data_IF_074511048831
#
_entry.id   IF_074511048831
#
_cell.length_a   1.000
_cell.length_b   1.000
_cell.length_c   1.000
_cell.angle_alpha   90.00
_cell.angle_beta   90.00
_cell.angle_gamma   90.00
#
_symmetry.space_group_name_H-M   'P 1'
#
loop_
_entity.id
_entity.type
_entity.pdbx_description
1 polymer ?
#
# COMPACT_ATOMS: atom_id res chain seq x y z
N UNK A 1 -23.95 -25.10 18.71
CA UNK A 1 -24.05 -23.88 19.01
C UNK A 1 -23.30 -23.34 17.83
N UNK A 2 -23.16 -22.88 16.99
CA UNK A 2 -22.77 -21.92 16.20
C UNK A 2 -22.52 -20.72 16.40
N UNK A 3 -21.09 -20.41 16.77
CA UNK A 3 -20.79 -18.95 16.72
C UNK A 3 -20.43 -17.74 15.58
N UNK A 4 -21.60 -17.80 15.42
CA UNK A 4 -21.31 -16.41 14.57
C UNK A 4 -20.14 -15.74 13.90
N UNK A 5 -19.62 -15.87 12.95
CA UNK A 5 -18.32 -15.12 13.17
C UNK A 5 -18.64 -13.57 12.44
N UNK A 6 -18.28 -12.62 13.25
CA UNK A 6 -19.24 -11.22 13.62
C UNK A 6 -18.02 -10.42 12.34
N UNK A 7 -17.14 -11.07 11.44
CA UNK A 7 -16.57 -10.41 10.77
C UNK A 7 -17.33 -9.60 9.52
N UNK A 8 -18.22 -9.91 9.40
CA UNK A 8 -18.91 -8.96 8.12
C UNK A 8 -19.50 -7.93 8.53
N UNK A 9 -19.16 -7.37 9.47
CA UNK A 9 -19.64 -5.96 9.65
C UNK A 9 -19.02 -4.92 9.29
N UNK A 10 -20.04 -3.98 7.75
CA UNK A 10 -19.68 -3.32 7.53
C UNK A 10 -19.09 -2.04 8.08
N UNK A 11 -17.49 -1.55 8.56
CA UNK A 11 -16.82 -0.64 9.14
C UNK A 11 -17.56 0.75 8.17
N UNK A 12 -18.13 1.23 8.27
CA UNK A 12 -18.58 2.64 7.37
C UNK A 12 -17.80 3.68 8.45
N UNK A 13 -17.02 4.65 7.42
CA UNK A 13 -16.19 5.76 8.13
C UNK A 13 -17.41 6.85 8.39
N UNK A 14 -18.39 6.98 8.29
CA UNK A 14 -19.45 7.82 8.76
C UNK A 14 -20.43 7.45 10.13
N UNK A 15 -20.33 5.63 10.81
CA UNK A 15 -20.58 5.33 11.79
C UNK A 15 -19.24 5.07 12.44
N UNK A 16 -18.20 5.41 11.89
CA UNK A 16 -16.85 5.13 12.95
C UNK A 16 -16.59 6.73 13.71
N UNK A 17 -17.37 7.27 14.98
CA UNK A 17 -16.88 8.72 15.12
C UNK A 17 -15.86 8.02 16.44
N UNK A 18 -14.82 9.20 17.13
CA UNK A 18 -14.35 8.97 18.44
C UNK A 18 -15.19 8.79 19.32
N UNK A 19 -16.16 9.11 19.80
CA UNK A 19 -16.77 9.63 20.57
C UNK A 19 -18.32 8.08 20.53
N UNK A 20 -18.13 7.43 19.30
CA UNK A 20 -18.69 5.64 19.72
C UNK A 20 -17.98 4.82 20.52
N UNK A 21 -16.52 4.71 20.92
CA UNK A 21 -16.06 3.74 21.41
C UNK A 21 -14.79 4.51 21.78
N UNK A 22 -13.93 4.73 23.16
CA UNK A 22 -12.73 4.89 23.33
C UNK A 22 -11.63 4.31 23.31
N UNK A 23 -11.07 4.54 22.60
CA UNK A 23 -9.92 3.50 22.29
C UNK A 23 -8.78 3.99 22.88
N UNK A 24 -8.25 3.50 24.20
CA UNK A 24 -6.85 3.90 25.02
C UNK A 24 -5.72 4.41 24.38
N UNK A 25 -5.17 5.31 25.10
CA UNK A 25 -3.66 5.70 24.42
C UNK A 25 -2.61 4.09 24.13
N UNK A 26 -2.65 3.13 25.10
CA UNK A 26 -2.01 1.88 24.84
C UNK A 26 -2.55 1.05 24.12
N UNK A 27 -3.91 1.05 23.55
CA UNK A 27 -4.31 0.51 22.44
C UNK A 27 -3.78 0.71 21.01
N UNK A 28 -4.19 2.38 21.02
CA UNK A 28 -3.60 2.61 20.22
C UNK A 28 -1.97 2.42 19.86
N UNK A 29 -1.19 2.87 20.57
CA UNK A 29 0.09 2.37 20.31
C UNK A 29 0.17 1.30 19.69
N UNK A 30 -0.22 0.10 21.02
CA UNK A 30 -0.26 -1.16 20.80
C UNK A 30 -0.52 -1.62 19.25
N UNK A 31 -1.35 -0.76 18.53
CA UNK A 31 -2.05 -1.41 17.51
C UNK A 31 -1.04 -1.16 16.16
N UNK A 32 -0.50 0.62 16.28
CA UNK A 32 0.76 0.82 15.60
C UNK A 32 1.69 -0.03 15.53
N UNK A 33 2.36 -0.20 16.68
CA UNK A 33 3.47 -1.33 17.22
C UNK A 33 3.53 -2.85 16.74
N UNK A 34 2.28 -3.21 16.53
CA UNK A 34 1.91 -4.76 16.35
C UNK A 34 1.98 -4.60 14.56
N UNK A 35 1.67 -3.90 13.85
CA UNK A 35 2.17 -3.25 12.74
C UNK A 35 3.29 -4.53 11.48
N UNK A 36 2.53 -5.11 10.75
CA UNK A 36 3.79 -5.92 10.32
C UNK A 36 3.75 -6.19 8.78
N UNK A 37 4.95 -6.48 8.31
CA UNK A 37 4.86 -6.45 6.36
C UNK A 37 4.90 -7.95 5.90
N UNK A 38 3.09 -8.55 6.01
CA UNK A 38 3.34 -9.72 5.36
C UNK A 38 3.29 -10.51 4.05
N UNK A 39 4.85 -11.11 3.65
CA UNK A 39 4.72 -11.17 2.26
C UNK A 39 3.82 -12.70 2.28
N UNK A 40 3.60 -13.34 2.38
CA UNK A 40 2.86 -14.85 2.82
C UNK A 40 1.83 -14.56 2.48
N UNK A 41 0.76 -13.93 1.62
CA UNK A 41 -0.51 -13.16 1.44
C UNK A 41 -1.47 -14.19 0.13
N UNK A 42 -2.92 -14.49 0.84
CA UNK A 42 -3.94 -15.25 0.19
C UNK A 42 -5.48 -14.79 0.11
N UNK A 43 -6.18 -15.30 -0.56
CA UNK A 43 -7.59 -15.10 0.14
C UNK A 43 -7.72 -15.17 1.08
N UNK A 44 -9.19 -14.82 1.62
CA UNK A 44 -9.61 -13.93 1.16
C UNK A 44 -9.05 -12.21 1.46
N UNK A 45 -9.44 -11.79 0.25
CA UNK A 45 -9.01 -10.32 0.05
C UNK A 45 -9.93 -9.47 0.23
N UNK A 46 -9.84 -7.93 1.18
CA UNK A 46 -10.82 -7.26 1.52
C UNK A 46 -11.79 -7.04 0.21
N UNK A 47 -13.05 -6.88 0.92
CA UNK A 47 -14.12 -6.65 -0.01
C UNK A 47 -13.75 -5.43 -0.40
N UNK A 48 -14.82 -4.59 -1.49
CA UNK A 48 -15.15 -3.78 -2.22
C UNK A 48 -15.58 -2.62 -0.53
N UNK A 49 -16.46 -2.68 -0.22
CA UNK A 49 -16.42 -2.22 1.19
C UNK A 49 -15.25 -1.75 1.81
N UNK A 50 -15.17 -2.72 2.31
CA UNK A 50 -13.51 -2.39 3.23
C UNK A 50 -12.40 -1.81 2.65
N UNK A 51 -12.67 -2.17 0.99
CA UNK A 51 -11.34 -1.33 0.43
C UNK A 51 -11.76 0.41 0.39
N UNK A 52 -13.20 0.83 0.14
CA UNK A 52 -13.20 1.96 -0.12
C UNK A 52 -13.30 3.09 1.49
N UNK A 53 -13.81 1.73 2.67
CA UNK A 53 -13.10 1.91 4.09
C UNK A 53 -11.60 2.85 4.65
N UNK A 54 -11.19 1.81 3.87
CA UNK A 54 -9.52 1.86 3.87
C UNK A 54 -8.88 3.10 3.24
N UNK A 55 -9.16 3.30 2.08
CA UNK A 55 -8.96 4.74 1.47
C UNK A 55 -10.05 5.62 2.16
N UNK A 56 -11.17 5.61 2.71
CA UNK A 56 -11.38 6.69 3.09
C UNK A 56 -10.23 6.72 4.03
N UNK A 57 -9.56 6.38 5.33
CA UNK A 57 -8.90 6.63 6.02
C UNK A 57 -7.37 7.18 5.22
N UNK A 58 -7.21 6.57 3.92
CA UNK A 58 -5.98 6.93 3.82
C UNK A 58 -6.11 8.38 3.12
N UNK A 59 -7.55 8.80 2.62
CA UNK A 59 -7.42 9.91 2.33
C UNK A 59 -7.41 11.19 3.30
N UNK A 60 -7.22 10.73 4.64
CA UNK A 60 -7.20 11.62 5.68
C UNK A 60 -5.85 12.40 6.10
N UNK A 61 -4.68 11.26 5.49
CA UNK A 61 -3.54 11.99 5.82
C UNK A 61 -3.09 13.33 5.59
N UNK A 62 -1.72 13.70 6.39
CA UNK A 62 -1.66 15.14 6.18
C UNK A 62 -0.93 15.65 4.83
N UNK A 63 -1.46 16.78 4.41
CA UNK A 63 -1.87 17.00 3.05
C UNK A 63 -1.46 18.83 3.12
N UNK A 64 -0.40 19.25 2.82
CA UNK A 64 0.03 20.80 2.94
C UNK A 64 -0.85 21.52 1.83
N UNK A 65 -2.04 22.05 2.08
CA UNK A 65 -2.71 23.10 1.02
C UNK A 65 -3.95 21.99 0.35
N UNK A 66 -4.27 20.90 0.74
CA UNK A 66 -4.74 19.65 0.73
C UNK A 66 -5.26 19.80 -0.71
N UNK A 67 -4.25 19.36 -1.34
CA UNK A 67 -3.94 19.27 -2.79
C UNK A 67 -4.28 17.68 -2.83
N UNK A 68 -4.52 16.79 -1.92
CA UNK A 68 -4.99 15.52 -2.22
C UNK A 68 -4.07 14.65 -3.58
N UNK A 69 -2.89 14.57 -3.56
CA UNK A 69 -2.16 14.22 -5.05
C UNK A 69 -1.99 13.10 -4.96
N UNK A 70 -2.74 12.08 -4.19
CA UNK A 70 -3.27 10.39 -4.33
C UNK A 70 -4.16 10.01 -5.37
N UNK A 71 -3.83 8.79 -5.91
CA UNK A 71 -5.15 8.03 -6.65
C UNK A 71 -5.05 6.45 -6.39
N UNK A 72 -5.61 6.07 -5.75
CA UNK A 72 -5.50 4.48 -5.61
C UNK A 72 -6.44 3.60 -6.79
N UNK A 73 -5.66 2.56 -6.78
CA UNK A 73 -6.10 1.90 -8.21
C UNK A 73 -5.93 0.30 -7.24
N UNK A 74 -7.00 -0.06 -7.81
CA UNK A 74 -7.62 -1.97 -7.32
C UNK A 74 -7.35 -2.73 -7.80
N UNK A 75 -6.31 -3.57 -7.94
CA UNK A 75 -6.02 -4.91 -8.99
C UNK A 75 -6.40 -5.86 -7.97
N UNK A 76 -7.27 -7.10 -8.89
CA UNK A 76 -7.47 -8.10 -8.59
C UNK A 76 -7.88 -9.10 -9.52
N UNK A 77 -7.99 -10.21 -9.63
CA UNK A 77 -8.78 -11.63 -10.47
C UNK A 77 -7.70 -11.02 -11.66
N UNK A 78 -7.95 -11.03 -12.50
CA UNK A 78 -7.22 -11.44 -14.06
C UNK A 78 -6.99 -10.62 -14.14
N UNK A 79 -6.51 -8.82 -13.67
CA UNK A 79 -6.14 -7.48 -13.70
C UNK A 79 -4.66 -7.42 -13.17
N UNK A 80 -4.73 -9.05 -12.19
CA UNK A 80 -3.59 -9.12 -11.82
C UNK A 80 -2.15 -9.45 -12.95
N UNK A 81 -2.76 -10.60 -13.67
CA UNK A 81 -1.80 -10.67 -14.90
C UNK A 81 -1.78 -9.35 -16.20
N UNK A 82 -2.42 -8.76 -16.28
CA UNK A 82 -1.99 -7.63 -17.09
C UNK A 82 -1.04 -6.54 -16.57
N UNK A 83 -1.24 -6.46 -15.32
CA UNK A 83 -0.10 -5.62 -14.39
C UNK A 83 1.24 -6.41 -14.44
N UNK A 84 1.11 -8.05 -14.78
CA UNK A 84 2.21 -8.96 -15.12
C UNK A 84 2.89 -8.84 -16.15
N UNK A 85 2.29 -8.22 -17.27
CA UNK A 85 2.30 -8.33 -18.41
C UNK A 85 3.43 -6.63 -18.62
N UNK A 86 2.56 -5.92 -17.67
CA UNK A 86 3.40 -4.40 -17.67
C UNK A 86 4.77 -4.38 -17.15
N UNK A 87 4.44 -5.07 -15.86
CA UNK A 87 5.57 -5.58 -15.75
C UNK A 87 6.93 -6.45 -16.32
N UNK A 88 7.06 -7.55 -16.78
CA UNK A 88 7.64 -8.17 -17.69
C UNK A 88 8.01 -7.51 -18.71
N UNK A 89 6.99 -6.28 -19.40
CA UNK A 89 7.39 -5.25 -20.00
C UNK A 89 8.66 -4.64 -19.76
N UNK A 90 8.46 -3.91 -18.61
CA UNK A 90 9.41 -3.09 -17.89
C UNK A 90 10.62 -3.72 -17.59
N UNK A 91 10.86 -5.07 -17.45
CA UNK A 91 12.58 -5.60 -17.15
C UNK A 91 12.53 -5.93 -17.91
N UNK A 92 12.33 -6.49 -19.49
CA UNK A 92 13.04 -6.65 -20.73
C UNK A 92 13.55 -5.13 -21.14
N UNK A 93 12.62 -4.11 -21.22
CA UNK A 93 13.12 -3.10 -21.75
C UNK A 93 14.05 -2.21 -20.58
N UNK A 94 14.44 -2.21 -19.43
CA UNK A 94 15.21 -2.49 -18.25
C UNK A 94 16.85 -2.99 -18.58
N UNK A 95 16.83 -4.10 -18.68
CA UNK A 95 18.05 -5.09 -19.53
C UNK A 95 18.18 -4.41 -20.30
N UNK A 96 17.70 -3.85 -21.80
CA UNK A 96 18.43 -3.70 -22.89
C UNK A 96 19.18 -2.21 -22.63
N UNK A 97 18.09 -1.67 -21.93
CA UNK A 97 18.89 -0.43 -21.61
C UNK A 97 20.57 -0.95 -20.80
N UNK A 98 20.22 -1.79 -20.37
CA UNK A 98 21.60 -2.21 -19.81
C UNK A 98 23.01 -2.94 -19.78
N UNK A 99 22.35 -3.23 -21.32
CA UNK A 99 23.28 -4.31 -22.36
C UNK A 99 22.93 -5.43 -21.77
N UNK A 100 21.82 -5.98 -21.57
CA UNK A 100 21.76 -7.19 -20.39
C UNK A 100 20.52 -7.46 -21.54
N UNK A 101 20.52 -9.41 -21.32
CA UNK A 101 19.37 -10.01 -21.65
C UNK A 101 18.76 -10.96 -20.76
N UNK A 102 17.39 -10.84 -20.56
CA UNK A 102 16.20 -11.85 -19.42
C UNK A 102 16.39 -13.08 -19.84
N UNK A 103 16.72 -14.07 -19.28
CA UNK A 103 15.90 -15.16 -18.79
C UNK A 103 14.79 -15.48 -19.22
N UNK A 104 13.95 -15.95 -20.02
CA UNK A 104 12.22 -16.47 -19.66
C UNK A 104 11.86 -16.66 -18.48
N UNK A 105 12.59 -17.34 -17.47
CA UNK A 105 12.74 -17.54 -16.05
C UNK A 105 12.65 -16.16 -15.35
N UNK A 106 13.38 -15.07 -15.71
CA UNK A 106 13.50 -13.70 -15.16
C UNK A 106 12.12 -12.90 -15.46
N UNK A 107 11.92 -13.29 -16.93
CA UNK A 107 10.79 -12.54 -17.49
C UNK A 107 8.96 -12.96 -16.43
N UNK A 108 9.89 -14.33 -16.88
CA UNK A 108 8.35 -14.82 -16.03
C UNK A 108 8.04 -14.71 -14.25
N UNK A 109 9.27 -14.29 -13.60
CA UNK A 109 9.37 -14.06 -12.39
C UNK A 109 8.73 -12.31 -11.89
N UNK A 110 9.01 -11.72 -13.60
CA UNK A 110 8.07 -10.48 -13.22
C UNK A 110 6.84 -10.18 -13.91
N UNK A 111 6.33 -11.21 -14.53
CA UNK A 111 5.02 -11.13 -14.72
C UNK A 111 4.40 -11.89 -13.41
N UNK A 112 5.12 -12.34 -12.36
CA UNK A 112 4.03 -13.47 -11.60
C UNK A 112 4.30 -12.22 -9.91
N UNK A 113 5.40 -11.41 -10.41
CA UNK A 113 4.94 -10.33 -9.05
C UNK A 113 3.74 -9.92 -8.14
N UNK A 114 2.63 -9.47 -9.08
CA UNK A 114 1.13 -9.22 -8.95
C UNK A 114 0.25 -10.12 -8.42
N UNK A 115 0.72 -11.74 -8.91
CA UNK A 115 0.37 -12.85 -8.32
C UNK A 115 0.59 -13.16 -6.66
N UNK A 116 1.68 -12.94 -6.34
CA UNK A 116 2.21 -12.81 -4.64
C UNK A 116 0.74 -12.79 -4.13
N UNK A 117 -0.12 -12.02 -3.74
CA UNK A 117 -1.29 -11.62 -3.12
C UNK A 117 -2.50 -12.10 -4.08
N UNK A 118 -3.82 -12.06 -3.31
CA UNK A 118 -5.24 -11.86 -4.06
C UNK A 118 -5.06 -10.30 -4.84
N UNK A 119 -4.54 -9.17 -4.09
CA UNK A 119 -5.49 -8.17 -3.88
C UNK A 119 -4.49 -7.20 -4.24
N UNK A 120 -3.79 -6.27 -5.02
CA UNK A 120 -2.81 -5.12 -4.52
C UNK A 120 -4.10 -3.61 -4.86
N UNK A 121 -3.51 -2.85 -4.23
CA UNK A 121 -3.88 -1.40 -4.20
C UNK A 121 -2.66 -0.49 -4.20
N UNK A 122 -3.00 0.06 -5.58
CA UNK A 122 -1.67 0.91 -5.72
C UNK A 122 -1.78 1.90 -5.61
N UNK A 123 -0.82 3.12 -5.21
CA UNK A 123 -1.04 4.27 -5.00
C UNK A 123 -0.21 4.94 -5.94
N UNK A 124 -0.86 5.75 -6.63
CA UNK A 124 0.01 7.06 -7.47
C UNK A 124 -0.29 8.11 -6.92
N UNK A 125 1.26 8.63 -6.96
CA UNK A 125 1.22 10.13 -6.91
C UNK A 125 1.59 10.95 -7.85
N UNK A 126 -0.17 12.31 -8.19
CA UNK A 126 0.11 13.07 -8.71
C UNK A 126 0.74 14.47 -8.78
N UNK A 127 1.67 14.76 -9.36
CA UNK A 127 2.56 16.11 -8.52
C UNK A 127 1.86 17.29 -9.49
N UNK A 128 0.85 17.86 -8.50
CA UNK A 128 0.81 19.52 -8.79
C UNK A 128 1.49 20.44 -8.93
N UNK A 129 2.08 20.88 -9.98
CA UNK A 129 3.10 22.46 -9.48
C UNK A 129 2.03 22.93 -8.35
N UNK A 130 2.93 23.68 -7.62
CA UNK A 130 2.35 24.27 -6.44
C UNK A 130 3.24 25.22 -6.02
N UNK A 131 2.66 26.56 -5.78
CA UNK A 131 3.89 27.84 -5.21
C UNK A 131 4.35 27.89 -4.03
N UNK A 132 3.66 27.01 -3.21
CA UNK A 132 4.12 27.08 -1.82
C UNK A 132 4.03 25.15 -1.40
N UNK A 133 3.93 24.73 -2.02
CA UNK A 133 4.10 23.09 -1.98
C UNK A 133 5.17 22.33 -2.84
N UNK A 134 6.55 22.04 -2.19
CA UNK A 134 7.06 21.38 -3.10
C UNK A 134 6.81 20.14 -3.75
N UNK A 135 7.40 19.21 -4.54
CA UNK A 135 7.02 17.72 -5.20
C UNK A 135 7.31 16.86 -4.35
N UNK A 136 8.20 17.07 -3.01
CA UNK A 136 8.82 16.28 -2.03
C UNK A 136 7.62 16.08 -0.81
N UNK A 137 7.12 17.21 -0.64
CA UNK A 137 6.15 17.25 0.77
C UNK A 137 4.59 16.25 -0.31
N UNK A 138 4.55 16.44 -1.38
CA UNK A 138 3.19 15.82 -1.70
C UNK A 138 3.52 13.88 -1.98
N UNK A 139 4.95 13.91 -2.13
CA UNK A 139 5.38 12.56 -2.16
C UNK A 139 5.47 11.85 -0.42
N UNK A 140 5.42 12.88 0.32
CA UNK A 140 6.20 12.33 1.92
C UNK A 140 3.98 12.43 2.35
N UNK A 141 3.04 13.47 1.82
CA UNK A 141 1.75 13.23 2.09
C UNK A 141 1.17 11.72 1.49
N UNK A 142 1.56 11.06 0.22
CA UNK A 142 0.97 10.22 -0.19
C UNK A 142 2.02 9.13 0.48
N UNK A 143 3.05 9.23 0.99
CA UNK A 143 3.75 8.08 1.98
C UNK A 143 2.55 7.80 3.08
N UNK A 144 2.18 9.08 4.13
CA UNK A 144 1.24 8.97 4.71
C UNK A 144 0.17 7.93 4.68
N UNK A 145 -0.40 8.84 3.63
CA UNK A 145 -2.24 7.98 2.95
C UNK A 145 -1.74 6.35 2.91
N UNK A 146 -0.46 5.94 2.31
CA UNK A 146 -0.21 4.81 2.12
C UNK A 146 -0.18 4.12 3.62
N UNK A 147 0.52 4.85 4.80
CA UNK A 147 0.43 4.33 5.93
C UNK A 147 -0.78 3.56 6.30
N UNK A 148 -1.51 4.78 6.12
CA UNK A 148 -3.13 5.19 6.75
C UNK A 148 -3.85 3.71 6.19
N UNK A 149 -4.06 3.85 4.69
CA UNK A 149 -4.52 2.82 4.32
C UNK A 149 -4.28 1.30 4.61
N UNK A 150 -2.68 0.75 5.37
CA UNK A 150 -2.36 -0.61 5.70
C UNK A 150 -2.75 -0.16 6.99
N UNK A 151 -2.69 0.49 8.18
CA UNK A 151 -3.10 0.51 9.42
C UNK A 151 -4.98 0.11 9.51
N UNK A 152 -5.73 0.98 8.41
CA UNK A 152 -6.90 0.88 8.33
C UNK A 152 -7.27 -0.88 7.86
N UNK A 153 -6.42 -1.28 6.70
CA UNK A 153 -6.25 -3.11 6.29
C UNK A 153 -6.14 -3.45 7.83
N UNK A 154 -5.05 -3.30 8.22
CA UNK A 154 -5.05 -4.23 9.51
C UNK A 154 -6.46 -4.28 10.61
N UNK A 155 -6.89 -3.31 10.70
CA UNK A 155 -8.10 -2.83 11.36
C UNK A 155 -9.42 -3.63 10.97
N UNK A 156 -9.33 -3.88 9.57
CA UNK A 156 -10.20 -4.76 9.12
C UNK A 156 -10.11 -6.39 9.14
N UNK A 157 -8.88 -6.88 9.56
CA UNK A 157 -8.33 -8.04 9.58
C UNK A 157 -7.25 -8.63 8.48
N UNK A 158 -6.95 -7.90 7.87
CA UNK A 158 -6.38 -7.91 6.56
C UNK A 158 -4.53 -7.82 6.66
N UNK A 159 -3.59 -8.45 6.21
CA UNK A 159 -2.07 -8.41 5.61
C UNK A 159 -2.07 -7.59 4.74
N UNK A 160 -0.74 -6.84 4.87
CA UNK A 160 -0.41 -6.22 3.73
C UNK A 160 0.79 -5.99 3.70
N UNK A 161 1.77 -6.14 2.84
CA UNK A 161 3.28 -5.64 2.26
C UNK A 161 3.13 -4.59 1.38
N UNK A 162 4.31 -3.35 1.55
CA UNK A 162 4.07 -2.41 0.89
C UNK A 162 5.66 -2.70 -0.23
N UNK A 163 5.47 -2.49 -1.35
CA UNK A 163 6.64 -2.60 -2.54
C UNK A 163 6.12 -1.99 -3.44
N UNK A 164 7.76 -1.41 -4.21
CA UNK A 164 8.05 -0.45 -4.94
C UNK A 164 9.04 -1.50 -6.20
N UNK A 165 9.76 -1.71 -5.82
CA UNK A 165 11.11 -2.78 -6.47
C UNK A 165 11.60 -1.89 -7.66
N UNK A 166 11.99 -2.53 -8.33
CA UNK A 166 13.22 -1.64 -9.42
C UNK A 166 11.98 -1.60 -10.40
N UNK A 167 10.72 -2.20 -10.73
CA UNK A 167 10.25 -1.91 -12.09
C UNK A 167 8.57 -0.56 -11.93
N UNK A 168 8.68 -0.74 -10.78
CA UNK A 168 7.55 0.35 -10.49
C UNK A 168 7.00 1.47 -11.07
N UNK A 169 8.24 2.10 -11.40
CA UNK A 169 8.47 3.56 -12.09
C UNK A 169 9.24 3.44 -13.12
N UNK A 170 8.88 2.35 -13.92
CA UNK A 170 9.47 1.91 -15.63
C UNK A 170 8.32 2.37 -16.54
N UNK A 171 8.68 3.04 -17.69
CA UNK A 171 7.90 3.32 -18.41
C UNK A 171 6.53 2.94 -18.90
N UNK A 172 6.84 1.43 -19.49
CA UNK A 172 6.01 0.65 -19.17
C UNK A 172 5.23 0.27 -18.42
N UNK A 173 4.89 0.04 -17.24
CA UNK A 173 4.26 0.29 -16.03
C UNK A 173 3.66 1.23 -15.11
N UNK A 174 4.54 3.07 -15.73
CA UNK A 174 3.60 4.30 -16.05
C UNK A 174 2.80 4.09 -16.25
N UNK A 175 2.62 3.86 -17.66
CA UNK A 175 1.93 3.53 -19.03
C UNK A 175 0.78 2.91 -18.40
N UNK A 176 0.92 1.55 -17.96
CA UNK A 176 -0.22 0.89 -17.42
C UNK A 176 -1.51 1.49 -16.48
N UNK A 177 -0.94 2.35 -15.85
CA UNK A 177 -1.61 3.09 -14.93
C UNK A 177 -1.91 4.62 -15.68
N UNK A 178 -1.61 4.72 -16.24
CA UNK A 178 -1.90 6.43 -16.83
C UNK A 178 -0.91 7.32 -15.71
N UNK A 179 0.33 7.36 -15.80
CA UNK A 179 1.17 7.79 -14.70
C UNK A 179 2.02 9.17 -15.38
N UNK A 180 2.04 10.18 -15.34
CA UNK A 180 2.76 10.92 -16.05
C UNK A 180 4.49 10.78 -15.88
N UNK A 181 5.27 11.17 -16.74
CA UNK A 181 6.74 11.22 -16.53
C UNK A 181 7.35 11.67 -14.84
N UNK A 182 6.68 13.48 -14.66
CA UNK A 182 6.70 13.74 -13.42
C UNK A 182 6.27 13.60 -11.89
N UNK A 183 5.17 12.02 -12.59
CA UNK A 183 4.43 11.32 -11.68
C UNK A 183 5.16 9.98 -10.84
N UNK A 184 4.42 9.55 -9.88
CA UNK A 184 5.33 8.25 -9.44
C UNK A 184 4.04 7.23 -8.65
N UNK A 185 4.19 6.34 -9.04
CA UNK A 185 4.04 4.82 -8.94
C UNK A 185 4.75 4.83 -7.52
N UNK A 186 3.35 5.39 -6.38
CA UNK A 186 3.99 5.20 -4.94
C UNK A 186 4.22 4.38 -3.92
N UNK A 187 3.25 3.29 -4.48
CA UNK A 187 3.32 2.01 -3.71
C UNK A 187 2.82 1.08 -4.42
N UNK A 188 2.95 -0.25 -4.61
CA UNK A 188 2.02 -1.19 -4.89
C UNK A 188 1.62 -1.65 -3.06
N UNK A 189 0.79 -2.11 -2.42
CA UNK A 189 0.39 -1.97 -1.25
C UNK A 189 -0.55 -3.77 -1.68
N UNK A 190 0.37 -5.15 -1.59
CA UNK A 190 -0.37 -6.63 -1.87
C UNK A 190 -0.95 -6.40 -0.64
N UNK A 191 -2.38 -7.09 -0.75
CA UNK A 191 -3.05 -7.45 0.57
C UNK A 191 -3.89 -8.32 0.47
N UNK A 192 -4.18 -9.07 1.55
CA UNK A 192 -5.12 -10.52 1.64
C UNK A 192 -4.95 -10.79 2.89
N UNK A 193 -5.25 -12.01 3.54
CA UNK A 193 -5.22 -12.87 4.80
C UNK A 193 -3.36 -13.12 4.51
N UNK A 194 -3.18 -13.48 5.79
CA UNK A 194 -1.85 -14.38 6.22
C UNK A 194 -2.31 -15.25 7.08
N UNK A 195 -1.75 -16.40 6.61
CA UNK A 195 -1.95 -18.15 7.51
C UNK A 195 -0.84 -18.07 8.38
N UNK A 196 -0.19 -16.96 8.36
CA UNK A 196 1.12 -16.79 9.65
C UNK A 196 1.11 -15.87 10.43
N UNK A 197 0.96 -16.13 11.67
CA UNK A 197 1.02 -15.02 12.76
C UNK A 197 2.87 -14.96 12.71
N UNK A 198 2.98 -13.15 12.74
CA UNK A 198 4.13 -13.06 12.64
C UNK A 198 4.54 -12.50 14.45
N UNK A 199 5.53 -13.04 14.78
CA UNK A 199 6.19 -13.08 16.22
C UNK A 199 6.43 -11.74 16.48
N UNK A 200 6.51 -11.00 18.07
CA UNK A 200 6.68 -9.93 18.21
C UNK A 200 7.62 -9.11 17.80
N UNK A 201 7.18 -7.35 17.72
CA UNK A 201 8.68 -6.69 16.61
C UNK A 201 10.08 -6.82 17.78
N UNK A 202 11.36 -7.05 18.02
CA UNK A 202 12.19 -6.66 18.86
C UNK A 202 12.27 -5.25 19.36
N UNK A 203 12.25 -5.16 20.49
CA UNK A 203 12.09 -3.70 20.55
C UNK A 203 13.29 -2.81 20.04
N UNK A 204 13.42 -1.42 19.63
CA UNK A 204 13.90 -0.50 18.65
C UNK A 204 14.05 0.33 19.99
N UNK A 205 15.77 -0.03 19.18
CA UNK A 205 16.43 1.21 19.90
C UNK A 205 16.42 2.63 19.39
N UNK A 206 15.83 3.39 19.77
CA UNK A 206 15.68 4.73 19.59
C UNK A 206 16.46 5.88 19.85
N UNK A 207 17.51 5.82 21.01
CA UNK A 207 18.25 6.24 21.28
C UNK A 207 20.02 7.31 20.37
N UNK A 208 20.13 6.42 19.03
CA UNK A 208 20.55 7.24 17.96
C UNK A 208 19.53 7.68 16.91
N UNK A 209 18.50 7.51 17.27
CA UNK A 209 17.32 7.97 16.50
C UNK A 209 16.56 9.55 16.56
N UNK A 210 17.15 9.79 17.86
CA UNK A 210 16.50 11.15 18.89
C UNK A 210 17.44 12.30 19.17
N UNK A 211 17.55 13.19 18.84
CA UNK A 211 18.18 14.26 19.77
C UNK A 211 17.12 15.37 20.40
N UNK A 212 17.81 15.72 21.60
CA UNK A 212 16.71 16.33 22.63
C UNK A 212 17.91 18.10 22.21
N UNK A 213 16.67 19.13 22.23
CA UNK A 213 17.05 20.22 21.63
C UNK A 213 16.36 20.93 22.45
N UNK A 214 16.96 21.87 23.67
CA UNK A 214 16.64 22.47 24.53
C UNK A 214 16.88 23.78 24.61
#
# INVERSE_FOLDING_TARGET
>A
MTTSNNNDKKLSIKDVTTDSMPITSEEMIGWINSRRSMGNLDAPAPTHAQVETAIGCAATAPDHKKLQPWRFIVTESDARHELGNALAEAAQAKAVQEGEELSKKDIEKAHNMPLRAPMIITVVTKIQAHKKVPPFEQMLSAGAAVQNLILALKAQGFSTVWRTGLLCNEPAVKAYFDVGLDDYVTAFVYTGTSPKDEAPRKAIDIESLVRFES
#
